data_IF_792321251792
#
_entry.id   IF_792321251792
#
_cell.length_a   1.000
_cell.length_b   1.000
_cell.length_c   1.000
_cell.angle_alpha   90.00
_cell.angle_beta   90.00
_cell.angle_gamma   90.00
#
_symmetry.space_group_name_H-M   'P 1'
#
loop_
_entity.id
_entity.type
_entity.pdbx_description
1 polymer ?
#
# COMPACT_ATOMS: atom_id res chain seq x y z
N UNK A 1 -15.66 20.29 -2.76
CA UNK A 1 -15.11 19.53 -2.70
C UNK A 1 -15.97 18.50 -2.58
N UNK A 2 -17.37 19.13 -2.50
CA UNK A 2 -18.80 18.02 -1.95
C UNK A 2 -19.54 17.96 -3.73
N UNK A 3 -19.52 18.60 -4.73
CA UNK A 3 -20.49 18.26 -5.76
C UNK A 3 -20.04 16.92 -6.47
N UNK A 4 -19.18 16.58 -6.93
CA UNK A 4 -18.68 15.15 -7.77
C UNK A 4 -19.05 14.33 -6.84
N UNK A 5 -18.62 14.18 -5.25
CA UNK A 5 -19.03 13.30 -5.14
C UNK A 5 -20.58 13.20 -4.61
N UNK A 6 -21.62 13.90 -4.63
CA UNK A 6 -22.74 14.14 -4.58
C UNK A 6 -23.44 13.59 -6.26
N UNK A 7 -22.94 13.82 -7.23
CA UNK A 7 -23.49 14.00 -8.53
C UNK A 7 -23.02 12.18 -9.09
N UNK A 8 -21.27 12.01 -8.78
CA UNK A 8 -21.35 10.05 -8.77
C UNK A 8 -22.48 9.44 -7.89
N UNK A 9 -22.39 9.80 -6.74
CA UNK A 9 -23.96 9.15 -5.93
C UNK A 9 -24.87 9.03 -6.75
N UNK A 10 -25.42 10.35 -6.80
CA UNK A 10 -26.81 10.17 -7.28
C UNK A 10 -26.92 9.36 -9.04
N UNK A 11 -25.79 8.91 -10.00
CA UNK A 11 -25.54 8.14 -10.81
C UNK A 11 -26.06 6.52 -10.09
N UNK A 12 -26.03 6.11 -9.14
CA UNK A 12 -26.21 4.42 -8.39
C UNK A 12 -27.39 4.85 -7.83
N UNK A 13 -28.18 4.48 -7.98
CA UNK A 13 -29.87 4.49 -8.14
C UNK A 13 -30.67 4.23 -6.75
N UNK A 14 -29.40 3.55 -5.96
CA UNK A 14 -29.58 3.57 -4.07
C UNK A 14 -28.80 2.21 -3.33
N UNK A 15 -27.52 1.72 -4.02
CA UNK A 15 -27.02 0.56 -3.59
C UNK A 15 -25.29 1.02 -2.93
N UNK A 16 -25.25 2.44 -2.87
CA UNK A 16 -23.62 2.82 -2.23
C UNK A 16 -23.66 2.53 -0.63
N UNK A 17 -22.82 1.98 -0.43
CA UNK A 17 -22.78 1.49 0.85
C UNK A 17 -21.00 2.17 1.41
N UNK A 18 -21.65 3.23 2.43
CA UNK A 18 -19.96 3.81 3.04
C UNK A 18 -19.70 3.14 3.74
N UNK A 19 -18.34 2.30 3.33
CA UNK A 19 -17.68 2.12 3.49
C UNK A 19 -16.13 2.71 5.14
N UNK A 20 -16.74 3.71 5.51
CA UNK A 20 -16.26 4.61 6.74
C UNK A 20 -16.21 3.73 7.79
N UNK A 21 -15.37 3.16 8.01
CA UNK A 21 -15.01 2.14 9.78
C UNK A 21 -16.67 0.79 9.10
N UNK A 22 -16.72 0.83 8.04
CA UNK A 22 -17.80 -0.48 7.88
C UNK A 22 -17.25 -2.11 8.53
N UNK A 23 -18.09 -2.69 9.13
CA UNK A 23 -18.22 -4.46 9.08
C UNK A 23 -18.96 -5.25 8.66
N UNK A 24 -18.53 -6.22 7.64
CA UNK A 24 -19.37 -7.09 7.15
C UNK A 24 -18.83 -8.27 7.80
N UNK A 25 -19.45 -9.42 7.88
CA UNK A 25 -19.14 -11.29 7.69
C UNK A 25 -17.75 -11.31 7.06
N UNK A 26 -16.92 -10.97 7.63
CA UNK A 26 -15.49 -11.65 6.78
C UNK A 26 -15.06 -10.33 6.39
N UNK A 27 -15.28 -8.85 6.33
CA UNK A 27 -15.08 -7.84 6.01
C UNK A 27 -15.15 -6.65 7.04
N UNK A 28 -13.94 -5.71 7.02
CA UNK A 28 -13.78 -5.01 7.95
C UNK A 28 -13.37 -3.86 6.82
N UNK A 29 -13.51 -2.17 7.41
CA UNK A 29 -12.68 -1.26 6.49
C UNK A 29 -12.39 -0.69 7.44
N UNK A 30 -11.72 0.40 7.31
CA UNK A 30 -10.38 1.03 8.10
C UNK A 30 -11.55 2.39 8.33
N UNK A 31 -11.01 3.70 9.27
CA UNK A 31 -11.50 4.91 8.95
C UNK A 31 -10.16 5.34 7.90
N UNK A 32 -11.18 6.54 7.01
CA UNK A 32 -10.31 7.14 5.79
C UNK A 32 -9.07 7.15 6.64
N UNK A 33 -7.40 6.75 6.24
CA UNK A 33 -5.98 6.70 6.88
C UNK A 33 -5.39 7.93 5.64
N UNK A 34 -4.61 8.60 5.98
CA UNK A 34 -3.60 9.23 4.90
C UNK A 34 -3.01 8.49 3.51
N UNK A 35 -3.04 8.62 2.51
CA UNK A 35 -2.03 8.24 1.68
C UNK A 35 -0.88 8.68 1.53
N UNK A 36 -0.39 8.37 2.44
CA UNK A 36 1.24 8.94 2.88
C UNK A 36 1.15 10.02 3.88
N UNK A 37 2.00 11.23 3.27
CA UNK A 37 2.04 12.22 4.27
C UNK A 37 0.78 12.88 4.28
N UNK A 38 0.08 13.59 6.15
CA UNK A 38 -0.93 14.14 5.73
C UNK A 38 -1.18 15.36 4.56
N UNK A 39 -2.38 16.01 4.44
CA UNK A 39 -3.10 16.24 3.13
C UNK A 39 -2.61 15.81 1.89
N UNK A 40 -2.25 14.19 1.67
CA UNK A 40 -1.86 14.06 0.28
C UNK A 40 -3.33 12.99 0.03
N UNK A 41 -4.71 13.51 0.38
CA UNK A 41 -5.33 12.65 0.58
C UNK A 41 -5.64 11.19 1.29
N UNK A 42 -6.39 10.39 1.16
CA UNK A 42 -7.10 9.59 2.23
C UNK A 42 -7.35 8.37 1.51
N UNK A 43 -7.06 6.70 1.67
CA UNK A 43 -7.52 5.57 1.66
C UNK A 43 -7.89 5.10 2.46
N UNK A 44 -8.93 3.93 2.12
CA UNK A 44 -9.62 3.26 3.11
C UNK A 44 -8.96 1.40 3.23
N UNK A 45 -8.34 1.22 3.91
CA UNK A 45 -7.95 -0.14 3.87
C UNK A 45 -8.67 -1.19 4.09
N UNK A 46 -8.69 -2.35 3.48
CA UNK A 46 -9.58 -3.34 3.79
C UNK A 46 -9.06 -4.71 4.57
N UNK A 47 -9.62 -5.17 5.37
CA UNK A 47 -9.30 -6.51 6.33
C UNK A 47 -10.22 -7.38 5.71
N UNK A 48 -9.80 -8.58 5.36
CA UNK A 48 -10.66 -10.20 4.91
C UNK A 48 -10.28 -10.93 5.55
N UNK A 49 -10.84 -11.47 6.40
CA UNK A 49 -11.35 -12.47 7.53
C UNK A 49 -11.87 -13.96 6.95
N UNK A 50 -11.07 -14.84 7.30
CA UNK A 50 -11.34 -16.13 6.84
C UNK A 50 -11.20 -17.33 8.01
N UNK A 51 -10.92 -18.14 7.63
CA UNK A 51 -10.92 -19.39 8.42
C UNK A 51 -9.52 -19.92 8.43
N UNK A 52 -8.81 -19.34 7.40
CA UNK A 52 -7.35 -19.60 7.24
C UNK A 52 -6.51 -18.72 7.98
N UNK A 53 -7.09 -17.47 7.54
CA UNK A 53 -6.57 -16.36 8.43
C UNK A 53 -6.72 -14.39 7.92
N UNK A 54 -5.98 -14.08 8.18
CA UNK A 54 -6.53 -12.65 7.78
C UNK A 54 -5.56 -11.92 6.75
N UNK A 55 -5.82 -11.29 5.83
CA UNK A 55 -5.32 -10.62 4.73
C UNK A 55 -5.90 -9.30 4.23
N UNK A 56 -4.60 -8.34 4.64
CA UNK A 56 -5.04 -6.51 4.38
C UNK A 56 -4.50 -6.21 3.37
N UNK A 57 -5.66 -5.54 3.20
CA UNK A 57 -5.26 -4.11 1.72
C UNK A 57 -4.58 -3.09 2.03
N UNK A 58 -4.09 -2.94 2.19
CA UNK A 58 -3.61 -1.16 2.91
C UNK A 58 -2.96 -0.36 1.76
N UNK A 59 -2.80 -0.31 0.30
CA UNK A 59 -2.46 0.39 -0.53
C UNK A 59 -3.49 1.26 -0.97
N UNK A 60 -3.13 2.75 -0.61
CA UNK A 60 -1.72 3.01 -1.23
C UNK A 60 -1.31 3.81 0.22
N UNK A 61 -1.24 3.59 1.32
CA UNK A 61 -0.63 4.38 2.39
C UNK A 61 0.83 4.94 2.49
N UNK A 62 1.49 4.24 1.16
CA UNK A 62 3.32 4.85 1.30
C UNK A 62 4.23 4.90 2.54
N UNK A 63 3.84 4.00 3.84
CA UNK A 63 4.47 3.92 4.91
C UNK A 63 4.64 4.95 5.79
N UNK A 64 4.35 5.93 5.18
CA UNK A 64 4.66 7.52 5.93
C UNK A 64 3.90 8.37 6.96
N UNK A 65 2.62 7.52 7.66
CA UNK A 65 1.82 7.71 8.60
C UNK A 65 1.27 6.69 9.67
N UNK A 66 1.46 6.95 10.90
CA UNK A 66 1.55 6.24 11.73
C UNK A 66 0.07 5.97 12.45
N UNK A 67 -0.76 6.39 11.60
CA UNK A 67 -2.88 6.76 11.69
C UNK A 67 -2.37 4.58 11.34
N UNK A 68 -2.08 4.92 10.02
CA UNK A 68 -2.42 3.46 9.40
C UNK A 68 -1.65 2.74 9.40
N UNK A 69 -0.40 2.69 10.17
CA UNK A 69 1.02 1.81 10.83
C UNK A 69 -0.18 1.25 11.98
N UNK A 70 -0.38 1.90 12.87
CA UNK A 70 -1.02 1.90 14.20
C UNK A 70 -2.77 0.48 13.80
N UNK A 71 -3.08 0.88 13.05
CA UNK A 71 -4.58 0.24 12.57
C UNK A 71 -4.04 -1.09 12.19
N UNK A 72 -3.07 -1.45 11.54
CA UNK A 72 -2.40 -2.73 10.96
C UNK A 72 -2.06 -3.41 11.82
N UNK A 73 -1.51 -2.47 12.76
CA UNK A 73 -0.54 -3.47 14.35
C UNK A 73 -1.72 -4.05 15.00
N UNK A 74 -2.81 -3.45 15.21
CA UNK A 74 -4.05 -3.52 15.65
C UNK A 74 -4.83 -4.52 15.17
N UNK A 75 -4.79 -5.09 13.48
CA UNK A 75 -5.54 -5.61 12.72
C UNK A 75 -4.33 -7.33 12.85
N UNK A 76 -2.79 -6.93 12.86
CA UNK A 76 -2.39 -7.94 12.92
C UNK A 76 -2.38 -9.16 11.51
N UNK A 77 -2.20 -8.83 10.62
CA UNK A 77 -2.25 -9.14 9.07
C UNK A 77 -1.95 -10.68 9.49
N UNK A 78 -1.96 -11.63 8.78
CA UNK A 78 -1.07 -12.80 8.02
C UNK A 78 -0.49 -12.22 6.68
N UNK A 79 -1.44 -12.01 5.55
CA UNK A 79 -0.73 -11.11 4.52
C UNK A 79 -1.06 -10.05 4.23
N UNK A 80 -0.01 -8.90 4.36
CA UNK A 80 -0.53 -7.60 4.40
C UNK A 80 0.32 -6.90 3.09
N UNK A 81 -0.84 -6.10 1.90
CA UNK A 81 -0.48 -5.67 0.82
C UNK A 81 -0.27 -4.55 0.47
N UNK A 82 1.36 -3.62 0.88
CA UNK A 82 0.92 -2.17 1.12
C UNK A 82 1.73 -1.56 -0.18
N UNK A 83 1.30 -0.46 -0.76
CA UNK A 83 2.43 0.27 -1.31
C UNK A 83 3.41 1.05 -0.52
N UNK A 84 4.58 0.87 -1.11
CA UNK A 84 6.02 1.23 -0.30
C UNK A 84 5.78 3.22 -0.58
N UNK A 85 7.11 3.71 -0.19
CA UNK A 85 7.10 5.03 0.08
C UNK A 85 7.69 5.14 -1.65
N UNK A 86 7.26 6.40 -2.10
CA UNK A 86 7.34 7.23 -3.19
C UNK A 86 9.16 7.14 -3.33
N UNK A 87 9.65 6.73 -3.12
CA UNK A 87 11.44 6.63 -2.70
C UNK A 87 12.19 7.59 -4.42
N UNK A 88 11.42 7.52 -5.35
CA UNK A 88 11.87 8.00 -6.52
C UNK A 88 11.55 9.70 -6.88
N UNK A 89 10.48 9.86 -6.15
CA UNK A 89 10.00 11.32 -5.83
C UNK A 89 11.02 11.72 -4.89
N UNK A 90 11.66 13.47 -5.51
CA UNK A 90 12.65 14.02 -4.84
C UNK A 90 12.02 15.17 -3.40
N UNK A 91 11.09 14.90 -3.31
CA UNK A 91 10.65 15.60 -1.75
C UNK A 91 10.25 14.57 -0.54
N UNK A 92 11.16 13.46 -0.83
CA UNK A 92 10.91 12.99 0.18
C UNK A 92 12.52 12.75 0.95
N UNK A 93 12.09 13.59 2.26
CA UNK A 93 13.47 13.23 3.20
C UNK A 93 14.29 11.87 3.59
N UNK A 94 15.28 12.37 4.23
CA UNK A 94 16.31 11.13 4.31
C UNK A 94 15.08 10.57 5.76
N UNK A 95 14.37 11.80 6.55
CA UNK A 95 14.12 10.97 7.53
C UNK A 95 12.75 10.43 7.66
N UNK A 96 12.07 11.19 6.54
CA UNK A 96 10.83 10.45 6.25
C UNK A 96 10.65 8.53 5.39
N UNK A 97 12.21 8.74 4.56
CA UNK A 97 12.45 7.41 4.00
C UNK A 97 13.12 6.45 5.23
N UNK A 98 13.76 6.97 5.96
CA UNK A 98 13.92 6.03 7.54
C UNK A 98 12.52 5.52 8.23
N UNK A 99 11.62 6.54 8.04
CA UNK A 99 10.41 6.25 9.18
C UNK A 99 9.60 5.26 8.73
N UNK A 100 9.58 5.42 6.75
CA UNK A 100 8.84 4.12 5.97
C UNK A 100 9.58 2.83 6.13
N UNK A 101 11.33 2.76 6.41
CA UNK A 101 11.72 1.72 6.36
C UNK A 101 11.80 1.07 8.14
N UNK A 102 11.52 2.03 9.36
CA UNK A 102 11.16 1.19 10.29
C UNK A 102 9.46 1.02 10.48
N UNK A 103 8.91 1.85 9.41
CA UNK A 103 7.11 1.15 9.71
C UNK A 103 7.32 -0.13 9.38
N UNK A 104 8.02 -0.44 7.88
CA UNK A 104 8.02 -1.38 7.20
C UNK A 104 8.48 -2.61 8.28
N UNK A 105 9.64 -2.44 9.13
CA UNK A 105 10.14 -3.38 10.23
C UNK A 105 9.16 -3.48 11.45
N UNK A 106 8.50 -3.21 11.58
CA UNK A 106 7.19 -2.80 12.59
C UNK A 106 6.17 -3.74 12.03
N UNK A 107 5.57 -3.44 10.70
CA UNK A 107 4.95 -4.49 10.37
C UNK A 107 5.18 -5.78 10.37
N UNK A 108 6.43 -6.46 9.81
CA UNK A 108 7.21 -7.46 9.83
C UNK A 108 7.28 -8.29 10.64
N UNK A 109 6.59 -7.60 12.28
CA UNK A 109 6.78 -8.57 13.33
C UNK A 109 5.01 -8.92 13.53
N UNK A 110 4.32 -8.67 12.61
CA UNK A 110 2.94 -8.86 13.30
C UNK A 110 2.43 -9.23 11.94
N UNK A 111 3.19 -10.15 10.95
CA UNK A 111 2.81 -10.43 9.33
C UNK A 111 3.85 -11.47 9.19
N UNK A 112 3.34 -12.52 8.00
CA UNK A 112 3.73 -13.65 7.68
C UNK A 112 4.19 -13.88 6.39
N UNK A 113 3.67 -12.87 6.16
CA UNK A 113 3.93 -12.40 4.26
C UNK A 113 3.53 -10.70 4.45
N UNK A 114 4.65 -9.68 3.80
CA UNK A 114 4.61 -8.37 3.48
C UNK A 114 4.64 -8.05 2.32
N UNK A 115 3.77 -7.78 1.17
CA UNK A 115 3.16 -8.13 -0.12
C UNK A 115 4.28 -5.96 -0.63
N UNK A 116 4.91 -5.56 -1.06
CA UNK A 116 5.39 -3.99 -0.93
C UNK A 116 5.44 -3.89 -2.73
N UNK A 117 4.55 -3.26 -2.99
CA UNK A 117 4.84 -2.78 -4.68
C UNK A 117 4.55 -1.18 -5.01
N UNK A 118 3.69 -1.33 -5.85
CA UNK A 118 3.28 0.18 -6.57
C UNK A 118 3.95 1.36 -6.59
N UNK A 119 4.62 2.08 -5.71
CA UNK A 119 5.51 3.04 -5.61
C UNK A 119 6.98 2.47 -5.70
N UNK A 120 7.27 1.77 -4.84
CA UNK A 120 8.85 0.83 -5.02
C UNK A 120 9.10 0.28 -6.10
N UNK A 121 8.14 -0.12 -6.88
CA UNK A 121 7.88 -0.65 -8.48
C UNK A 121 8.35 0.32 -9.78
N UNK A 122 8.25 1.62 -9.34
CA UNK A 122 8.45 2.92 -10.05
C UNK A 122 9.98 3.21 -10.71
N UNK A 123 11.01 2.52 -9.44
CA UNK A 123 12.81 2.79 -9.57
C UNK A 123 13.20 1.86 -9.54
N UNK A 124 14.30 1.67 -9.92
CA UNK A 124 15.32 0.23 -9.90
C UNK A 124 16.13 0.60 -8.43
N UNK A 125 16.09 1.95 -7.73
CA UNK A 125 15.80 2.14 -6.36
C UNK A 125 15.05 1.46 -5.35
N UNK A 126 13.91 1.01 -6.19
CA UNK A 126 13.11 0.62 -5.10
C UNK A 126 12.90 -0.91 -4.75
N UNK A 127 13.67 -1.47 -5.87
CA UNK A 127 14.28 -3.08 -5.32
C UNK A 127 15.15 -3.38 -4.78
N UNK A 128 16.32 -1.98 -4.41
CA UNK A 128 16.75 -2.42 -3.73
C UNK A 128 16.94 -1.92 -1.84
N UNK A 129 15.68 -0.75 -1.75
CA UNK A 129 14.92 -0.80 -0.96
C UNK A 129 14.35 -2.12 -0.15
N UNK A 130 13.68 -2.29 -1.14
CA UNK A 130 13.10 -3.74 -0.92
C UNK A 130 13.90 -5.18 -0.09
N UNK A 131 15.10 -5.20 -1.07
CA UNK A 131 16.31 -6.20 -1.17
C UNK A 131 16.55 -5.48 0.42
N UNK A 132 17.13 -4.63 0.98
CA UNK A 132 17.38 -4.34 2.32
C UNK A 132 16.14 -4.83 3.24
N UNK A 133 14.90 -4.20 3.11
CA UNK A 133 14.16 -4.63 4.32
C UNK A 133 14.13 -6.41 4.48
N UNK A 134 14.19 -7.03 3.20
CA UNK A 134 14.17 -8.23 3.15
C UNK A 134 15.28 -8.90 3.96
N UNK A 135 16.28 -8.30 4.21
CA UNK A 135 17.98 -8.69 5.09
C UNK A 135 17.40 -8.16 6.26
N UNK A 136 16.35 -6.91 6.86
CA UNK A 136 16.74 -7.12 8.11
C UNK A 136 15.35 -7.55 8.57
N UNK A 137 14.85 -8.41 8.35
CA UNK A 137 13.42 -9.16 8.73
C UNK A 137 13.40 -10.66 8.71
N UNK A 138 13.07 -11.32 9.64
CA UNK A 138 12.77 -13.03 9.13
C UNK A 138 11.52 -13.50 8.63
N UNK A 139 10.67 -12.43 8.09
CA UNK A 139 9.42 -12.64 7.40
C UNK A 139 9.46 -12.83 5.72
N UNK A 140 8.45 -12.94 5.09
CA UNK A 140 8.40 -13.42 3.22
C UNK A 140 8.11 -11.69 3.50
N UNK A 141 9.39 -11.44 2.58
CA UNK A 141 8.84 -10.00 1.77
C UNK A 141 9.12 -9.91 -0.06
N UNK A 142 8.35 -9.57 0.09
CA UNK A 142 7.62 -9.80 -1.61
C UNK A 142 7.47 -8.69 -2.07
N UNK A 143 7.30 -7.97 -3.64
CA UNK A 143 6.38 -7.80 -4.08
C UNK A 143 4.76 -8.75 -5.04
N UNK A 144 4.19 -7.72 -5.79
CA UNK A 144 2.78 -8.63 -6.27
C UNK A 144 3.35 -9.20 -7.48
N UNK A 145 4.51 -9.09 -8.46
CA UNK A 145 4.95 -10.34 -9.34
C UNK A 145 5.56 -11.27 -8.62
N UNK A 146 6.14 -11.25 -7.96
CA UNK A 146 7.11 -12.65 -7.02
C UNK A 146 6.20 -13.25 -5.95
N UNK A 147 5.13 -12.43 -5.65
CA UNK A 147 3.58 -13.26 -5.43
C UNK A 147 2.88 -14.38 -6.21
N UNK A 148 3.24 -13.77 -7.36
CA UNK A 148 2.86 -14.44 -8.76
C UNK A 148 3.93 -15.49 -9.53
N UNK A 149 4.54 -15.56 -8.57
CA UNK A 149 6.30 -16.19 -9.21
C UNK A 149 6.51 -15.71 -10.51
N UNK A 150 6.76 -14.59 -10.73
CA UNK A 150 6.90 -13.52 -11.67
C UNK A 150 7.98 -13.05 -11.95
N UNK A 151 8.72 -12.08 -12.01
CA UNK A 151 9.68 -11.40 -11.95
C UNK A 151 8.71 -9.92 -12.25
N UNK A 152 9.59 -9.26 -10.81
CA UNK A 152 8.78 -7.49 -11.71
C UNK A 152 9.25 -7.36 -13.09
N UNK A 153 8.48 -6.57 -13.49
CA UNK A 153 8.75 -5.77 -14.84
C UNK A 153 8.28 -4.25 -14.28
N UNK A 154 9.48 -3.53 -14.38
CA UNK A 154 9.29 -2.11 -13.90
C UNK A 154 9.22 -1.03 -15.19
N UNK A 155 7.82 -1.41 -15.85
CA UNK A 155 7.46 -0.68 -16.71
C UNK A 155 7.76 0.90 -16.44
N UNK A 156 7.37 1.34 -15.29
CA UNK A 156 7.04 2.65 -15.03
C UNK A 156 8.60 3.32 -14.59
N UNK A 157 9.51 2.33 -13.99
CA UNK A 157 10.66 2.84 -14.16
C UNK A 157 11.65 2.97 -15.43
N UNK A 158 11.39 2.43 -16.69
CA UNK A 158 11.68 2.76 -17.91
C UNK A 158 10.62 3.57 -18.70
N UNK A 159 9.90 4.26 -18.07
CA UNK A 159 8.54 5.29 -18.65
C UNK A 159 8.87 6.19 -19.91
N UNK A 160 9.93 6.60 -19.51
CA UNK A 160 10.85 7.62 -20.58
C UNK A 160 11.04 6.76 -21.51
N UNK A 161 11.94 5.38 -21.70
CA UNK A 161 12.05 4.76 -22.64
C UNK A 161 11.23 4.27 -23.64
N UNK A 162 10.54 3.89 -23.08
CA UNK A 162 9.02 2.78 -23.22
C UNK A 162 8.57 3.98 -24.39
N UNK A 163 8.38 5.09 -24.06
CA UNK A 163 7.75 6.28 -25.10
C UNK A 163 8.46 6.72 -25.81
N UNK A 164 9.89 6.83 -25.84
CA UNK A 164 10.58 6.59 -26.61
C UNK A 164 10.27 5.64 -28.09
N UNK A 165 10.13 4.39 -27.95
CA UNK A 165 10.36 3.35 -28.38
C UNK A 165 9.06 3.20 -28.90
N UNK A 166 7.87 3.64 -28.17
CA UNK A 166 6.24 3.91 -28.54
C UNK A 166 5.97 5.40 -29.01
N UNK A 167 6.13 5.77 -29.23
CA UNK A 167 5.51 7.28 -29.51
C UNK A 167 4.05 6.62 -29.99
N UNK A 168 3.81 8.03 -29.21
CA UNK A 168 1.80 8.15 -29.70
C UNK A 168 1.27 8.14 -30.96
#
# INVERSE_FOLDING_TARGET
MNYRYSEFVAEFASQIIIADRHTEPGLEFSAPVPHGEPHQGTVLMTKITDQTGVFVHASDIQLLNETAINALLVWQPDILFVAGPPIYLPQLSPAQLNRAFENAIQLARVTKTLILDHHLLRSTSGLRWLAQLRQSVSIRVICAAEWQLEKPDLLEARRRQLFSLFPN
#
